data_IF_603460796180
#
_entry.id   IF_603460796180
#
_cell.length_a   1.000
_cell.length_b   1.000
_cell.length_c   1.000
_cell.angle_alpha   90.00
_cell.angle_beta   90.00
_cell.angle_gamma   90.00
#
_symmetry.space_group_name_H-M   'P 1'
#
loop_
_entity.id
_entity.type
_entity.pdbx_description
1 polymer ?
#
# COMPACT_ATOMS: atom_id res chain seq x y z
N UNK A 1 26.36 -13.20 26.04
CA UNK A 1 25.36 -13.72 25.49
C UNK A 1 25.15 -14.46 24.05
N UNK A 2 24.49 -15.68 24.17
CA UNK A 2 24.75 -16.88 23.60
C UNK A 2 26.01 -17.13 22.65
N UNK A 3 27.15 -15.96 22.66
CA UNK A 3 28.66 -16.80 22.47
C UNK A 3 28.92 -18.27 22.92
N UNK A 4 29.26 -19.03 22.66
CA UNK A 4 29.95 -19.06 21.13
C UNK A 4 28.98 -19.79 20.01
N UNK A 5 27.94 -19.53 20.05
CA UNK A 5 27.28 -19.93 18.79
C UNK A 5 27.29 -18.80 17.89
N UNK A 6 27.30 -19.51 16.30
CA UNK A 6 27.52 -18.81 14.98
C UNK A 6 26.01 -18.09 14.88
N UNK A 7 26.00 -16.84 14.63
CA UNK A 7 24.89 -16.10 14.31
C UNK A 7 24.76 -16.00 12.86
N UNK A 8 23.72 -16.31 12.07
CA UNK A 8 23.77 -15.88 10.50
C UNK A 8 23.05 -14.90 10.30
N UNK A 9 22.56 -13.61 10.23
CA UNK A 9 22.01 -12.40 9.59
C UNK A 9 21.23 -12.43 8.15
N UNK A 10 19.77 -12.52 7.76
CA UNK A 10 19.57 -12.32 6.63
C UNK A 10 18.96 -11.16 6.66
N UNK A 11 18.63 -10.43 5.54
CA UNK A 11 17.43 -8.89 5.76
C UNK A 11 16.97 -9.10 3.79
N UNK A 12 15.89 -7.95 3.63
CA UNK A 12 15.84 -8.17 2.53
C UNK A 12 16.26 -6.64 1.77
N UNK A 13 17.02 -5.82 2.70
CA UNK A 13 17.29 -4.62 2.26
C UNK A 13 18.73 -4.23 1.99
N UNK A 14 19.35 -3.85 1.59
CA UNK A 14 20.61 -3.68 1.63
C UNK A 14 21.38 -2.59 2.22
N UNK A 15 22.78 -2.00 2.46
CA UNK A 15 22.83 -1.66 3.36
C UNK A 15 22.83 0.16 3.16
N UNK A 16 21.85 0.89 3.92
CA UNK A 16 21.91 2.53 4.06
C UNK A 16 22.29 3.05 5.45
N UNK A 17 22.29 4.34 5.58
CA UNK A 17 22.12 4.98 6.71
C UNK A 17 21.08 4.65 7.92
N UNK A 18 19.70 4.29 7.60
CA UNK A 18 18.95 3.75 8.46
C UNK A 18 19.36 2.34 9.34
N UNK A 19 19.72 2.11 8.25
CA UNK A 19 20.13 0.30 8.86
C UNK A 19 21.70 -0.09 9.07
N UNK A 20 22.15 0.99 9.61
CA UNK A 20 24.16 0.90 9.54
C UNK A 20 24.44 -0.36 10.92
N UNK A 21 23.39 -0.38 11.28
CA UNK A 21 23.66 -1.08 12.87
C UNK A 21 23.66 -2.93 12.94
N UNK A 22 22.64 -3.36 11.53
CA UNK A 22 22.94 -4.48 11.13
C UNK A 22 24.00 -5.14 10.58
N UNK A 23 24.98 -4.17 9.85
CA UNK A 23 26.02 -4.47 9.25
C UNK A 23 26.74 -4.18 10.37
N UNK A 24 26.89 -2.95 11.32
CA UNK A 24 27.89 -3.03 12.19
C UNK A 24 28.38 -4.38 13.37
N UNK A 25 27.27 -5.26 13.31
CA UNK A 25 26.69 -6.44 14.24
C UNK A 25 27.02 -7.46 13.25
N UNK A 26 26.63 -7.73 11.94
CA UNK A 26 26.94 -8.90 11.54
C UNK A 26 27.85 -9.05 10.61
N UNK A 27 28.75 -7.51 10.53
CA UNK A 27 29.72 -7.37 8.65
C UNK A 27 28.58 -7.44 7.67
N UNK A 28 29.66 -6.86 7.03
CA UNK A 28 29.37 -7.12 5.24
C UNK A 28 28.80 -8.22 5.17
N UNK A 29 27.83 -8.36 3.61
CA UNK A 29 26.79 -9.28 3.42
C UNK A 29 27.77 -10.41 2.85
N UNK A 30 27.40 -11.24 3.37
CA UNK A 30 28.42 -12.92 2.26
C UNK A 30 28.15 -12.63 0.69
N UNK A 31 26.36 -13.12 0.92
CA UNK A 31 25.75 -12.64 -0.98
C UNK A 31 25.04 -11.86 -0.29
N UNK A 32 24.78 -11.36 -2.04
CA UNK A 32 23.33 -10.59 -1.99
C UNK A 32 22.61 -10.69 -3.57
N UNK A 33 21.27 -11.32 -3.07
CA UNK A 33 20.52 -11.55 -4.48
C UNK A 33 19.39 -10.59 -4.56
N UNK A 34 19.61 -9.58 -5.52
CA UNK A 34 18.85 -7.90 -5.87
C UNK A 34 17.47 -8.62 -6.08
N UNK A 35 16.58 -7.83 -5.95
CA UNK A 35 15.43 -7.72 -6.49
C UNK A 35 15.07 -7.34 -8.40
N UNK A 36 16.22 -7.23 -8.98
CA UNK A 36 16.61 -7.06 -10.04
C UNK A 36 17.15 -8.10 -10.92
N UNK A 37 17.70 -9.01 -10.59
CA UNK A 37 18.71 -9.85 -10.19
C UNK A 37 17.22 -10.93 -10.57
N UNK A 38 16.77 -10.99 -9.17
CA UNK A 38 15.37 -11.96 -9.42
C UNK A 38 14.24 -11.64 -10.36
N UNK A 39 14.22 -10.45 -10.82
CA UNK A 39 13.33 -10.43 -12.06
C UNK A 39 13.92 -10.69 -13.10
N UNK A 40 14.92 -10.35 -13.47
CA UNK A 40 16.13 -10.79 -14.66
C UNK A 40 15.71 -12.44 -14.81
N UNK A 41 15.90 -13.35 -13.31
CA UNK A 41 16.00 -14.82 -13.80
C UNK A 41 14.90 -15.36 -13.33
N UNK A 42 13.61 -14.71 -13.69
CA UNK A 42 12.23 -14.88 -14.03
C UNK A 42 12.00 -15.41 -12.21
N UNK A 43 12.79 -15.49 -10.92
CA UNK A 43 11.93 -15.90 -10.10
C UNK A 43 11.57 -14.90 -9.22
N UNK A 44 11.26 -13.52 -10.00
CA UNK A 44 10.36 -12.52 -9.49
C UNK A 44 9.63 -11.57 -10.37
N UNK A 45 8.50 -11.43 -10.10
CA UNK A 45 7.04 -10.59 -11.13
C UNK A 45 8.17 -9.07 -11.51
N UNK A 46 8.10 -8.81 -12.90
CA UNK A 46 8.79 -7.80 -13.22
C UNK A 46 6.87 -6.88 -12.91
N UNK A 47 7.42 -5.10 -12.65
CA UNK A 47 6.26 -4.04 -12.27
C UNK A 47 6.33 -3.01 -13.33
N UNK A 48 5.25 -2.41 -13.34
CA UNK A 48 4.73 -1.29 -13.83
C UNK A 48 4.39 0.27 -12.84
N UNK A 49 5.20 1.54 -12.94
CA UNK A 49 5.17 1.97 -12.53
C UNK A 49 3.95 3.44 -12.89
N UNK A 50 2.57 3.64 -12.27
CA UNK A 50 1.83 4.50 -12.55
C UNK A 50 1.96 5.52 -11.45
N UNK A 51 2.23 6.92 -12.14
CA UNK A 51 2.56 8.30 -11.00
C UNK A 51 0.90 8.70 -11.60
N UNK A 52 0.51 8.76 -10.61
CA UNK A 52 -0.89 10.27 -10.49
C UNK A 52 -0.65 11.21 -9.55
N UNK A 53 -0.68 12.36 -9.93
CA UNK A 53 -0.21 13.67 -10.30
C UNK A 53 -1.96 14.39 -9.85
N UNK A 54 -2.16 14.24 -8.49
CA UNK A 54 -3.50 15.42 -8.17
C UNK A 54 -3.10 16.79 -8.54
N UNK A 55 -4.08 17.03 -9.12
CA UNK A 55 -3.72 19.18 -9.16
C UNK A 55 -3.82 19.49 -8.06
N UNK A 56 -4.04 19.38 -6.89
CA UNK A 56 -3.98 19.49 -5.72
C UNK A 56 -2.26 19.26 -5.11
N UNK A 57 -1.59 18.47 -5.66
CA UNK A 57 -0.17 18.03 -5.54
C UNK A 57 0.92 19.17 -6.42
N UNK A 58 -0.06 20.02 -7.23
CA UNK A 58 0.86 20.74 -8.56
C UNK A 58 0.73 22.62 -8.55
N UNK A 59 0.08 22.37 -7.66
CA UNK A 59 -0.32 23.98 -7.18
C UNK A 59 -0.73 24.05 -5.79
N UNK A 60 -0.40 25.43 -5.06
CA UNK A 60 -0.81 25.44 -3.52
C UNK A 60 -2.59 25.52 -3.22
N UNK A 61 -2.83 24.25 -2.55
CA UNK A 61 -4.51 24.53 -2.08
C UNK A 61 -5.14 25.63 -1.18
N UNK A 62 -6.39 25.83 -1.76
CA UNK A 62 -7.33 27.21 -1.02
C UNK A 62 -8.57 26.36 -0.79
N UNK A 63 -9.27 26.26 0.07
CA UNK A 63 -10.48 25.90 0.78
C UNK A 63 -11.14 26.28 -0.15
N UNK A 64 -12.47 25.82 -0.68
CA UNK A 64 -13.83 26.77 -1.07
C UNK A 64 -14.41 27.24 0.50
N UNK A 65 -15.09 28.10 0.16
CA UNK A 65 -15.55 28.79 1.12
C UNK A 65 -16.64 27.78 1.88
N UNK A 66 -16.38 27.70 3.05
CA UNK A 66 -17.50 26.57 3.53
C UNK A 66 -16.95 25.33 3.59
N UNK A 67 -15.85 24.81 3.16
CA UNK A 67 -15.69 23.37 3.44
C UNK A 67 -14.78 23.30 5.16
N UNK A 68 -15.62 21.63 5.13
CA UNK A 68 -14.83 21.07 6.50
C UNK A 68 -13.55 20.32 6.35
N UNK A 69 -12.94 20.08 7.67
CA UNK A 69 -11.92 19.42 8.06
C UNK A 69 -12.43 18.33 8.23
N UNK A 70 -11.86 17.39 8.52
CA UNK A 70 -12.02 15.72 8.97
C UNK A 70 -13.01 15.96 10.22
N UNK A 71 -12.98 16.72 11.17
CA UNK A 71 -13.67 16.51 12.31
C UNK A 71 -15.15 17.39 12.38
N UNK A 72 -15.05 18.03 11.04
CA UNK A 72 -16.65 18.91 10.81
C UNK A 72 -16.16 20.51 11.16
N UNK A 73 -15.25 20.45 11.23
CA UNK A 73 -14.76 22.74 11.38
C UNK A 73 -14.31 23.17 10.49
N UNK A 74 -14.96 23.91 10.30
CA UNK A 74 -14.58 25.19 8.78
C UNK A 74 -13.12 25.20 8.61
N UNK A 75 -12.75 25.44 7.52
CA UNK A 75 -11.71 25.42 7.28
C UNK A 75 -11.11 26.98 7.39
N UNK A 76 -10.24 27.54 7.79
CA UNK A 76 -9.93 29.02 7.48
C UNK A 76 -9.37 29.31 5.80
N UNK A 77 -10.02 30.32 6.01
CA UNK A 77 -9.74 30.47 3.93
C UNK A 77 -7.93 31.39 3.61
N UNK A 78 -7.17 30.67 3.93
CA UNK A 78 -5.89 30.59 3.76
C UNK A 78 -5.11 29.82 2.45
N UNK A 79 -3.82 30.33 1.78
CA UNK A 79 -3.36 30.23 1.29
C UNK A 79 -1.95 28.94 1.58
N UNK A 80 -2.02 27.41 1.57
CA UNK A 80 -1.57 26.49 2.29
C UNK A 80 -0.36 25.82 1.73
N UNK A 81 0.80 26.16 2.47
CA UNK A 81 1.74 25.56 1.60
C UNK A 81 2.00 23.78 2.05
N UNK A 82 2.69 23.07 1.33
CA UNK A 82 2.74 21.97 1.79
C UNK A 82 3.37 21.20 2.71
N UNK A 83 3.61 21.56 3.64
CA UNK A 83 4.56 21.19 5.04
C UNK A 83 3.61 21.25 5.89
N UNK A 84 2.53 22.38 6.45
CA UNK A 84 2.05 22.87 8.00
C UNK A 84 0.34 22.11 7.44
N UNK A 85 -0.27 22.10 6.46
CA UNK A 85 -1.95 22.06 6.20
C UNK A 85 -2.04 20.01 5.66
N UNK A 86 -1.32 19.36 5.27
CA UNK A 86 -0.93 18.07 4.80
C UNK A 86 -2.33 17.70 5.72
N UNK A 87 -2.51 17.10 6.54
CA UNK A 87 -3.17 16.42 7.35
C UNK A 87 -4.51 16.12 7.79
N UNK A 88 -5.19 17.50 7.52
CA UNK A 88 -7.00 17.09 7.66
C UNK A 88 -8.05 17.18 6.81
N UNK A 89 -7.50 18.50 6.09
CA UNK A 89 -8.17 19.23 4.83
C UNK A 89 -8.38 18.40 3.67
N UNK A 90 -6.84 18.54 3.29
CA UNK A 90 -6.20 17.70 1.72
C UNK A 90 -7.12 16.32 1.75
N UNK A 91 -6.85 15.91 2.65
CA UNK A 91 -6.80 14.04 2.56
C UNK A 91 -8.05 13.79 2.29
N UNK A 92 -9.21 14.59 2.46
CA UNK A 92 -10.63 13.92 2.15
C UNK A 92 -10.56 14.02 0.47
N UNK A 93 -10.39 15.20 -0.19
CA UNK A 93 -10.44 15.52 -1.85
C UNK A 93 -9.66 14.62 -2.47
N UNK A 94 -8.49 14.42 -1.50
CA UNK A 94 -7.54 13.42 -2.53
C UNK A 94 -7.54 11.71 -2.25
N UNK A 95 -8.20 11.44 -0.90
CA UNK A 95 -8.72 10.13 -0.83
C UNK A 95 -9.67 10.08 -1.76
N UNK A 96 -10.98 10.37 -2.63
CA UNK A 96 -11.93 10.48 -3.32
C UNK A 96 -11.28 10.64 -4.35
N UNK A 97 -10.24 11.26 -4.72
CA UNK A 97 -9.69 11.56 -6.14
C UNK A 97 -8.96 10.18 -6.17
N UNK A 98 -7.72 9.65 -5.70
CA UNK A 98 -7.15 8.55 -5.80
C UNK A 98 -8.03 7.35 -5.65
N UNK A 99 -9.06 7.24 -5.07
CA UNK A 99 -10.26 6.44 -4.73
C UNK A 99 -11.21 6.30 -6.14
N UNK A 100 -11.35 7.44 -6.69
CA UNK A 100 -12.36 7.09 -8.34
C UNK A 100 -10.66 7.17 -9.94
N UNK A 101 -9.66 7.21 -8.95
CA UNK A 101 -8.52 6.76 -9.88
C UNK A 101 -8.36 5.60 -9.68
N UNK A 102 -8.17 4.83 -8.82
CA UNK A 102 -8.04 3.39 -8.50
C UNK A 102 -9.23 3.01 -9.31
N UNK A 103 -10.53 2.95 -8.96
CA UNK A 103 -11.95 2.16 -9.63
C UNK A 103 -11.99 2.32 -10.74
N UNK A 104 -11.40 3.47 -11.52
CA UNK A 104 -11.34 3.45 -12.96
C UNK A 104 -10.17 2.65 -13.67
N UNK A 105 -8.84 2.78 -12.97
CA UNK A 105 -8.23 1.55 -13.36
C UNK A 105 -8.45 0.44 -13.60
N UNK A 106 -8.89 -0.31 -12.24
CA UNK A 106 -9.37 -1.56 -11.75
C UNK A 106 -10.52 -1.97 -13.23
N UNK A 107 -11.63 -0.85 -12.96
CA UNK A 107 -12.52 -0.78 -14.12
C UNK A 107 -11.97 -1.39 -16.27
N UNK A 108 -11.00 -0.84 -16.32
CA UNK A 108 -10.23 -0.57 -17.43
C UNK A 108 -9.83 -1.83 -18.08
N UNK A 109 -8.96 -2.36 -16.16
CA UNK A 109 -8.13 -3.66 -16.43
C UNK A 109 -8.90 -4.78 -15.97
N UNK A 110 -8.89 -5.01 -14.59
CA UNK A 110 -9.21 -6.32 -13.91
C UNK A 110 -10.24 -6.09 -12.42
N UNK A 111 -11.44 -6.22 -12.81
CA UNK A 111 -12.15 -5.61 -11.06
C UNK A 111 -12.13 -6.56 -10.00
N UNK A 112 -11.42 -7.63 -10.23
CA UNK A 112 -11.20 -8.93 -9.24
C UNK A 112 -9.54 -8.95 -9.22
N UNK A 113 -8.56 -7.95 -9.84
CA UNK A 113 -7.43 -7.59 -9.50
C UNK A 113 -6.82 -7.48 -7.91
N UNK A 114 -6.47 -8.55 -7.30
CA UNK A 114 -6.30 -8.61 -5.64
C UNK A 114 -5.19 -6.93 -5.39
N UNK A 115 -5.69 -6.41 -4.43
CA UNK A 115 -5.42 -4.89 -4.61
C UNK A 115 -5.10 -4.75 -3.11
N UNK A 116 -3.66 -3.76 -3.00
CA UNK A 116 -3.36 -3.23 -1.38
C UNK A 116 -3.14 -1.96 -1.61
N UNK A 117 -4.01 -0.90 -0.46
CA UNK A 117 -3.64 0.50 -0.78
C UNK A 117 -2.58 0.57 0.53
N UNK A 118 -1.88 1.31 0.85
CA UNK A 118 -1.25 1.82 1.73
C UNK A 118 -1.56 3.36 2.04
N UNK A 119 -2.32 3.79 3.17
CA UNK A 119 -2.77 4.61 3.90
C UNK A 119 -1.70 5.03 4.67
N UNK A 120 -2.26 6.68 5.35
CA UNK A 120 -1.24 7.30 5.93
C UNK A 120 -1.44 6.82 7.52
N UNK A 121 -2.53 6.30 7.68
CA UNK A 121 -3.13 5.95 8.98
C UNK A 121 -4.31 5.25 9.06
N UNK A 122 -4.95 4.87 10.22
CA UNK A 122 -5.68 4.01 10.25
C UNK A 122 -6.89 4.74 10.10
N UNK A 123 -7.50 5.91 10.10
CA UNK A 123 -8.63 6.30 9.75
C UNK A 123 -8.56 6.66 8.24
N UNK A 124 -7.46 7.34 7.95
CA UNK A 124 -7.31 7.40 6.19
C UNK A 124 -7.83 6.02 5.39
N UNK A 125 -6.79 4.84 6.46
CA UNK A 125 -7.46 3.33 5.80
C UNK A 125 -8.66 3.19 5.63
N UNK A 126 -9.48 3.67 6.81
CA UNK A 126 -11.31 3.63 6.67
C UNK A 126 -11.86 4.35 5.70
N UNK A 127 -11.59 5.93 5.63
CA UNK A 127 -12.21 6.76 4.99
C UNK A 127 -11.62 6.37 3.22
N UNK A 128 -10.68 5.52 2.82
CA UNK A 128 -10.27 4.82 1.85
C UNK A 128 -10.85 3.43 1.27
N UNK A 129 -11.22 2.96 2.40
CA UNK A 129 -12.18 1.47 2.26
C UNK A 129 -13.56 2.24 2.18
N UNK A 130 -14.53 2.73 2.71
CA UNK A 130 -15.78 3.80 2.49
C UNK A 130 -15.85 4.21 0.97
N UNK A 131 -14.58 5.02 0.46
CA UNK A 131 -14.75 5.79 -1.06
C UNK A 131 -14.51 4.94 -1.78
N UNK A 132 -13.69 3.71 -1.67
CA UNK A 132 -13.81 2.57 -2.76
C UNK A 132 -15.13 1.41 -2.35
N UNK A 133 -15.70 1.42 -1.88
CA UNK A 133 -17.28 0.38 -1.32
C UNK A 133 -18.08 1.67 -1.94
N UNK A 134 -18.42 2.87 -1.74
CA UNK A 134 -19.02 3.50 -2.38
C UNK A 134 -19.05 3.63 -3.89
N UNK A 135 -18.05 3.87 -4.84
CA UNK A 135 -18.02 3.18 -5.93
C UNK A 135 -17.88 1.89 -6.79
N UNK A 136 -17.84 0.87 -5.73
CA UNK A 136 -18.36 -0.37 -6.43
C UNK A 136 -19.43 -1.24 -6.11
N UNK A 137 -20.24 -0.41 -5.37
CA UNK A 137 -21.32 -0.68 -4.92
C UNK A 137 -22.46 -1.93 -5.87
N UNK A 138 -22.01 -2.30 -6.63
CA UNK A 138 -22.66 -3.33 -7.72
C UNK A 138 -22.25 -4.71 -7.21
N UNK A 139 -20.33 -4.72 -7.07
CA UNK A 139 -19.36 -5.68 -6.63
C UNK A 139 -19.69 -5.92 -4.86
N UNK A 140 -19.82 -4.63 -4.44
CA UNK A 140 -20.16 -4.73 -2.51
C UNK A 140 -21.44 -5.56 -2.34
N UNK A 141 -22.35 -5.15 -2.75
CA UNK A 141 -24.15 -6.06 -3.43
C UNK A 141 -23.76 -7.39 -3.78
N UNK A 142 -23.30 -7.86 -4.04
CA UNK A 142 -23.01 -9.40 -4.11
C UNK A 142 -21.78 -10.08 -3.13
N UNK A 143 -20.92 -9.11 -3.07
CA UNK A 143 -19.83 -9.44 -2.19
C UNK A 143 -19.37 -8.12 -0.80
N UNK A 144 -19.88 -8.16 0.30
CA UNK A 144 -19.90 -7.45 0.90
C UNK A 144 -18.25 -7.36 1.69
N UNK A 145 -17.45 -8.31 1.52
CA UNK A 145 -16.51 -8.00 1.57
C UNK A 145 -15.27 -7.92 0.36
N UNK A 146 -15.67 -7.54 -0.64
CA UNK A 146 -15.27 -6.82 -1.61
C UNK A 146 -14.02 -5.86 -1.17
N UNK A 147 -14.64 -5.21 0.07
CA UNK A 147 -13.22 -3.77 0.34
C UNK A 147 -13.12 -3.69 1.80
N UNK A 148 -11.81 -4.21 2.62
CA UNK A 148 -11.99 -4.63 3.71
C UNK A 148 -10.61 -3.49 3.91
N UNK A 149 -10.82 -3.38 5.12
CA UNK A 149 -9.72 -2.66 6.03
C UNK A 149 -9.04 -3.44 6.76
N UNK A 150 -7.32 -3.47 6.76
CA UNK A 150 -6.58 -4.22 7.60
C UNK A 150 -5.64 -3.64 8.38
N UNK A 151 -6.12 -2.71 9.82
CA UNK A 151 -5.17 -2.30 10.95
C UNK A 151 -5.37 -3.04 12.06
N UNK A 152 -4.77 -2.42 13.06
CA UNK A 152 -4.66 -2.89 14.35
C UNK A 152 -5.84 -2.94 15.03
N UNK A 153 -6.17 -2.08 14.71
CA UNK A 153 -7.76 -1.36 15.20
C UNK A 153 -8.93 -2.85 15.16
N UNK A 154 -8.81 -3.43 13.72
CA UNK A 154 -9.32 -4.49 13.34
C UNK A 154 -9.42 -5.76 14.40
N UNK A 155 -8.44 -6.06 14.70
CA UNK A 155 -7.86 -7.63 15.76
C UNK A 155 -8.11 -8.72 14.54
N UNK A 156 -8.78 -9.97 14.92
CA UNK A 156 -9.21 -10.70 14.97
C UNK A 156 -10.15 -10.83 13.20
N UNK A 157 -11.01 -9.81 13.08
CA UNK A 157 -11.66 -9.57 11.77
C UNK A 157 -10.66 -8.93 10.87
N UNK A 158 -9.63 -8.12 10.90
CA UNK A 158 -8.78 -7.89 10.03
C UNK A 158 -7.52 -9.54 9.58
N UNK A 159 -7.49 -10.02 10.72
CA UNK A 159 -6.50 -10.92 10.00
C UNK A 159 -7.30 -12.01 9.73
N UNK A 160 -8.41 -12.42 9.32
CA UNK A 160 -9.50 -13.32 8.78
C UNK A 160 -9.09 -12.68 7.10
N UNK A 161 -10.01 -11.33 7.06
CA UNK A 161 -10.22 -10.62 5.80
C UNK A 161 -8.54 -10.58 5.07
N UNK A 162 -7.13 -10.94 5.99
CA UNK A 162 -5.82 -11.20 5.70
C UNK A 162 -5.49 -12.09 5.11
N UNK A 163 -6.03 -13.46 5.86
CA UNK A 163 -6.15 -14.92 5.66
C UNK A 163 -7.00 -15.32 4.48
N UNK A 164 -7.94 -14.81 3.99
CA UNK A 164 -9.03 -14.60 3.32
C UNK A 164 -8.19 -14.60 1.92
N UNK A 165 -7.26 -12.88 1.98
CA UNK A 165 -6.85 -12.43 0.81
C UNK A 165 -5.59 -13.03 0.45
N UNK A 166 -4.95 -13.71 1.40
CA UNK A 166 -3.74 -14.46 0.91
C UNK A 166 -3.94 -15.82 0.17
N UNK A 167 -5.08 -16.17 0.66
CA UNK A 167 -5.46 -17.32 0.15
C UNK A 167 -5.86 -17.30 -1.91
N UNK A 168 -5.29 -18.17 -2.39
CA UNK A 168 -5.19 -18.05 -3.92
C UNK A 168 -6.43 -18.75 -4.34
N UNK A 169 -7.26 -19.73 -3.69
CA UNK A 169 -8.66 -19.61 -3.88
C UNK A 169 -9.78 -18.89 -3.91
N UNK A 170 -9.51 -17.99 -3.15
CA UNK A 170 -10.62 -16.77 -2.64
C UNK A 170 -10.62 -15.42 -3.95
N UNK A 171 -11.63 -15.15 -4.31
CA UNK A 171 -11.79 -14.31 -5.15
C UNK A 171 -12.16 -12.74 -4.41
N UNK A 172 -12.32 -12.98 -3.28
CA UNK A 172 -12.03 -11.85 -1.66
C UNK A 172 -11.86 -12.08 -0.52
N UNK A 173 -11.62 -11.10 -0.44
CA UNK A 173 -11.86 -9.38 -0.63
C UNK A 173 -10.72 -9.34 -1.20
N UNK A 174 -11.00 -7.80 -2.59
CA UNK A 174 -10.17 -7.78 -3.43
C UNK A 174 -9.03 -6.67 -3.39
N UNK A 175 -10.20 -6.02 -2.79
CA UNK A 175 -9.24 -4.36 -2.31
C UNK A 175 -9.08 -4.58 -0.24
N UNK A 176 -7.28 -4.40 0.10
CA UNK A 176 -7.48 -4.20 1.25
C UNK A 176 -6.59 -2.72 1.48
N UNK A 177 -7.07 -2.04 2.55
CA UNK A 177 -6.79 -0.82 2.83
C UNK A 177 -5.96 -0.93 3.85
N UNK A 178 -5.00 -0.80 4.19
CA UNK A 178 -3.58 -0.80 5.31
C UNK A 178 -3.28 0.76 5.86
N UNK A 179 -2.73 1.01 6.70
CA UNK A 179 -1.85 1.60 7.37
C UNK A 179 -0.51 1.31 7.17
N UNK A 180 -0.11 0.74 8.19
CA UNK A 180 1.08 0.28 8.35
C UNK A 180 1.33 -1.49 8.59
N UNK A 181 0.14 -1.83 9.05
CA UNK A 181 0.34 -3.65 9.66
C UNK A 181 0.14 -4.35 8.22
N UNK A 182 0.52 -4.17 7.08
CA UNK A 182 0.57 -4.95 6.01
C UNK A 182 2.20 -4.53 5.27
N UNK A 183 3.15 -3.82 5.85
CA UNK A 183 4.47 -3.79 5.44
C UNK A 183 4.89 -4.36 5.35
N UNK A 184 4.82 -5.55 6.32
CA UNK A 184 5.74 -6.80 6.54
C UNK A 184 4.36 -8.29 6.83
N UNK A 185 4.98 -9.12 6.43
CA UNK A 185 4.34 -10.53 6.93
C UNK A 185 2.67 -10.75 6.31
N UNK A 186 2.39 -10.17 5.02
CA UNK A 186 1.08 -10.30 4.14
C UNK A 186 2.29 -11.45 2.69
N UNK A 187 1.74 -12.23 2.73
CA UNK A 187 2.29 -12.98 1.60
C UNK A 187 0.71 -13.14 0.58
N UNK A 188 0.36 -12.55 -0.50
CA UNK A 188 -0.50 -12.90 -1.11
C UNK A 188 0.14 -13.01 -2.71
N UNK A 189 0.37 -13.67 -3.16
CA UNK A 189 1.05 -14.02 -4.61
C UNK A 189 0.26 -13.81 -5.58
N UNK A 190 -0.86 -13.92 -5.43
CA UNK A 190 -2.11 -12.99 -6.65
C UNK A 190 -2.20 -11.65 -6.62
N UNK A 191 -1.35 -11.00 -5.77
CA UNK A 191 -1.49 -9.47 -5.65
C UNK A 191 -0.87 -8.45 -6.49
N UNK A 192 -1.92 -7.94 -7.76
CA UNK A 192 -1.83 -7.70 -8.85
C UNK A 192 -1.63 -6.24 -8.98
N UNK A 193 -2.01 -5.13 -7.67
CA UNK A 193 -1.70 -4.09 -7.55
C UNK A 193 -1.63 -3.52 -6.05
N UNK A 194 -0.09 -2.75 -6.38
CA UNK A 194 -0.25 -1.75 -5.28
C UNK A 194 0.08 -0.47 -5.07
N UNK A 195 -0.72 -0.08 -4.15
CA UNK A 195 -1.24 1.29 -4.23
C UNK A 195 -0.95 2.00 -3.47
N UNK A 196 -0.22 2.91 -2.93
CA UNK A 196 0.66 4.34 -2.47
C UNK A 196 -0.12 5.57 -2.54
N UNK A 197 -1.30 5.61 -1.42
CA UNK A 197 -2.00 6.82 -0.99
C UNK A 197 -1.18 7.47 0.31
N UNK A 198 0.18 7.77 0.68
CA UNK A 198 0.85 7.72 1.47
C UNK A 198 2.60 8.14 0.56
N UNK A 199 3.13 9.79 1.26
CA UNK A 199 4.66 9.54 1.31
C UNK A 199 5.36 8.58 1.88
N UNK A 200 5.70 7.62 1.35
CA UNK A 200 7.10 6.38 1.85
C UNK A 200 8.23 7.47 2.09
N UNK A 201 8.78 7.03 3.64
CA UNK A 201 9.91 7.80 4.35
C UNK A 201 11.31 7.40 3.59
N UNK A 202 11.10 5.95 3.68
CA UNK A 202 12.25 5.81 3.14
C UNK A 202 12.33 4.35 2.34
N UNK A 203 13.51 4.30 1.28
CA UNK A 203 13.39 3.14 0.52
C UNK A 203 13.68 2.09 1.08
N UNK A 204 13.89 1.10 1.77
CA UNK A 204 13.19 0.05 2.51
C UNK A 204 11.89 -0.29 3.10
N UNK A 205 11.01 1.03 3.44
CA UNK A 205 10.24 0.70 3.64
C UNK A 205 9.15 0.55 2.20
N UNK A 206 10.05 1.09 0.90
CA UNK A 206 9.24 1.46 -0.42
C UNK A 206 9.50 -0.26 -0.36
N UNK A 207 10.79 -1.05 -0.64
CA UNK A 207 11.17 -1.88 -0.51
C UNK A 207 10.44 -3.62 -0.04
N UNK A 208 9.94 -2.98 0.72
CA UNK A 208 8.99 -3.85 1.77
C UNK A 208 7.69 -3.82 1.04
N UNK A 209 6.80 -2.30 1.28
CA UNK A 209 5.57 -2.51 0.13
C UNK A 209 5.48 -3.14 -1.21
N UNK A 210 6.46 -2.97 -1.88
CA UNK A 210 6.67 -3.16 -3.22
C UNK A 210 6.78 -4.93 -3.10
N UNK A 211 7.44 -5.15 -2.29
CA UNK A 211 7.73 -6.59 -2.30
C UNK A 211 6.52 -7.63 -1.99
N UNK A 212 5.34 -7.38 -1.26
CA UNK A 212 4.11 -7.90 -1.50
C UNK A 212 3.41 -8.10 -2.87
N UNK A 213 3.99 -7.24 -4.19
CA UNK A 213 3.36 -7.62 -5.33
C UNK A 213 4.38 -8.61 -6.23
N UNK A 214 5.79 -8.58 -5.97
CA UNK A 214 6.60 -9.31 -6.35
C UNK A 214 6.88 -11.26 -6.59
N UNK A 215 6.05 -11.67 -5.68
CA UNK A 215 5.83 -13.01 -6.34
C UNK A 215 4.94 -13.37 -7.58
N UNK A 216 5.47 -14.22 -8.05
CA UNK A 216 5.19 -15.02 -9.44
C UNK A 216 3.80 -16.20 -9.03
N UNK A 217 2.90 -16.39 -9.92
CA UNK A 217 1.81 -17.27 -9.76
C UNK A 217 1.48 -17.20 -11.28
N UNK A 218 2.14 -17.95 -12.50
CA UNK A 218 1.70 -17.72 -13.41
C UNK A 218 0.31 -18.87 -13.36
N UNK A 219 0.41 -19.80 -12.85
CA UNK A 219 -1.00 -21.19 -13.14
C UNK A 219 -1.83 -19.83 -12.79
N UNK A 220 -2.08 -19.17 -11.96
CA UNK A 220 -3.55 -17.69 -12.04
C UNK A 220 -3.38 -16.48 -12.76
N UNK A 221 -2.39 -16.81 -13.67
CA UNK A 221 -2.02 -15.46 -14.55
C UNK A 221 -1.72 -14.25 -13.98
N UNK A 222 -0.89 -14.19 -12.65
CA UNK A 222 0.07 -13.39 -12.28
C UNK A 222 1.51 -13.83 -12.41
N UNK A 223 1.92 -12.69 -13.45
CA UNK A 223 2.55 -12.93 -14.60
C UNK A 223 4.07 -11.24 -14.18
N UNK A 224 2.85 -10.08 -13.54
CA UNK A 224 3.56 -9.11 -13.27
C UNK A 224 2.76 -8.19 -12.60
N UNK A 225 2.56 -7.04 -11.68
CA UNK A 225 2.39 -6.51 -11.08
C UNK A 225 2.11 -5.00 -11.14
N UNK A 226 1.02 -4.13 -10.88
CA UNK A 226 1.36 -2.66 -10.60
C UNK A 226 1.75 -2.02 -9.54
N UNK A 227 2.10 -0.75 -9.49
CA UNK A 227 2.64 0.07 -8.50
C UNK A 227 1.73 1.32 -8.84
N UNK A 228 1.14 1.83 -8.05
CA UNK A 228 0.08 3.26 -8.41
C UNK A 228 0.63 4.04 -7.59
N UNK A 229 0.83 5.24 -7.89
CA UNK A 229 1.78 5.80 -7.02
C UNK A 229 1.09 7.37 -7.21
#
# INVERSE_FOLDING_TARGET
WFEPATQIGMTATPRREDNVDTYNYFGDPLYEYSLAQGIADGFLAPYRVHRVISDYDAAGWRPTRGELDRYGREIPDAEYSTRDFERVVALRARTQAIARHLAGFMAETDRFAKTIVFCVDQEHALEMRQALAALNTDLVKDHPDYVCRVTSDEGDVGSAHRAKFQDVETQTPVILTTSQLLTTGVDAPTCKNVVLARVVGSMPEFKQIIGRGTRLRPDYGKLAFNIID
#
